data_IF_538253239786
#
_entry.id   IF_538253239786
#
_cell.length_a   1.000
_cell.length_b   1.000
_cell.length_c   1.000
_cell.angle_alpha   90.00
_cell.angle_beta   90.00
_cell.angle_gamma   90.00
#
_symmetry.space_group_name_H-M   'P 1'
#
loop_
_entity.id
_entity.type
_entity.pdbx_description
1 polymer ?
#
# COMPACT_ATOMS: atom_id res chain seq x y z
N UNK A 1 -2.89 1.60 7.21
CA UNK A 1 -2.71 2.57 7.70
C UNK A 1 -2.80 3.42 8.86
N UNK A 2 -3.82 3.99 9.65
CA UNK A 2 -3.55 4.22 10.72
C UNK A 2 -3.46 3.61 11.87
N UNK A 3 -3.94 2.29 11.77
CA UNK A 3 -2.78 1.30 12.54
C UNK A 3 -1.77 0.26 12.49
N UNK A 4 -1.30 0.71 11.66
CA UNK A 4 -0.44 -0.40 10.78
C UNK A 4 0.72 0.51 11.44
N UNK A 5 1.05 2.30 10.39
CA UNK A 5 2.00 2.90 10.49
C UNK A 5 1.42 4.30 11.75
N UNK A 6 0.57 4.52 11.59
CA UNK A 6 0.17 6.07 12.59
C UNK A 6 0.46 5.51 13.61
N UNK A 7 -0.54 4.66 13.99
CA UNK A 7 0.09 4.34 15.89
C UNK A 7 0.81 3.99 16.15
N UNK A 8 2.00 3.04 15.75
CA UNK A 8 2.98 2.76 15.64
C UNK A 8 4.38 3.56 15.93
N UNK A 9 4.08 4.24 14.27
CA UNK A 9 5.51 5.63 14.75
C UNK A 9 4.86 6.70 15.35
N UNK A 10 3.84 7.02 16.08
CA UNK A 10 4.12 7.72 17.10
C UNK A 10 3.73 7.52 18.64
N UNK A 11 4.40 5.70 18.59
CA UNK A 11 4.26 5.59 19.81
C UNK A 11 5.51 5.27 19.76
N UNK A 12 7.03 5.11 18.70
CA UNK A 12 8.15 5.08 19.07
C UNK A 12 8.98 6.40 18.65
N UNK A 13 8.45 7.43 17.66
CA UNK A 13 9.32 8.69 17.38
C UNK A 13 8.43 9.86 17.79
N UNK A 14 8.88 10.68 18.15
CA UNK A 14 8.48 11.89 18.10
C UNK A 14 8.96 12.50 16.48
N UNK A 15 7.95 13.11 15.75
CA UNK A 15 8.67 14.14 15.01
C UNK A 15 8.34 15.67 14.90
N UNK A 16 9.52 16.22 14.86
CA UNK A 16 9.65 17.10 15.03
C UNK A 16 8.89 18.41 13.68
N UNK A 17 9.06 17.92 12.49
CA UNK A 17 9.00 18.15 11.50
C UNK A 17 7.86 17.40 10.72
N UNK A 18 6.94 17.92 10.05
CA UNK A 18 5.77 17.39 8.94
C UNK A 18 7.06 16.43 7.93
N UNK A 19 8.39 16.43 7.36
CA UNK A 19 8.91 16.76 6.38
C UNK A 19 9.51 14.89 7.16
N UNK A 20 9.77 15.17 7.94
CA UNK A 20 10.30 14.00 9.22
C UNK A 20 9.80 12.59 8.75
N UNK A 21 7.65 12.91 9.10
CA UNK A 21 6.83 12.27 9.43
C UNK A 21 7.14 11.49 7.58
N UNK A 22 7.01 12.10 6.84
CA UNK A 22 6.51 12.13 5.25
C UNK A 22 7.56 10.93 5.02
N UNK A 23 9.21 10.91 5.01
CA UNK A 23 9.96 10.34 4.73
C UNK A 23 9.34 9.08 5.71
N UNK A 24 9.54 8.82 6.98
CA UNK A 24 9.23 7.50 7.40
C UNK A 24 7.91 6.48 6.65
N UNK A 25 6.65 8.13 6.28
CA UNK A 25 5.39 7.27 5.88
C UNK A 25 5.88 6.54 4.29
N UNK A 26 6.70 7.20 3.41
CA UNK A 26 6.96 7.20 1.76
C UNK A 26 7.57 5.91 2.02
N UNK A 27 8.90 5.19 2.94
CA UNK A 27 9.65 4.46 3.28
C UNK A 27 8.73 3.39 3.47
N UNK A 28 7.62 3.42 4.46
CA UNK A 28 6.90 2.53 5.00
C UNK A 28 5.80 1.89 4.29
N UNK A 29 5.15 3.15 2.99
CA UNK A 29 4.30 2.81 1.89
C UNK A 29 4.93 1.63 0.77
N UNK A 30 6.71 2.37 0.46
CA UNK A 30 7.11 1.11 -0.29
C UNK A 30 7.21 -0.25 0.21
N UNK A 31 7.32 -0.32 1.37
CA UNK A 31 7.59 -2.22 2.20
C UNK A 31 6.15 -2.39 1.76
N UNK A 32 5.11 -1.48 1.99
CA UNK A 32 3.80 -2.37 2.09
C UNK A 32 3.01 -2.95 0.83
N UNK A 33 3.83 -1.63 0.03
CA UNK A 33 2.98 -2.01 -1.47
C UNK A 33 3.58 -2.81 -2.51
N UNK A 34 4.91 -3.16 -2.55
CA UNK A 34 5.95 -3.04 -3.12
C UNK A 34 6.88 -4.71 -2.82
N UNK A 35 6.88 -4.40 -1.10
CA UNK A 35 7.86 -5.89 -0.76
C UNK A 35 7.10 -6.63 0.52
N UNK A 36 5.98 -6.10 0.66
CA UNK A 36 5.01 -7.21 2.09
C UNK A 36 4.22 -8.20 0.96
N UNK A 37 3.87 -9.25 0.77
CA UNK A 37 3.14 -10.20 0.50
C UNK A 37 1.88 -10.13 1.46
N UNK A 38 0.47 -9.88 0.39
CA UNK A 38 -0.36 -9.90 1.72
C UNK A 38 -1.18 -11.17 1.54
N UNK A 39 -1.86 -11.77 2.05
CA UNK A 39 -3.10 -12.98 2.94
C UNK A 39 -2.86 -13.71 1.43
N UNK A 40 -2.20 -14.76 1.58
CA UNK A 40 -2.15 -15.96 0.31
C UNK A 40 -3.07 -16.11 0.03
N UNK A 41 -4.82 -16.10 0.91
CA UNK A 41 -5.70 -16.54 0.29
C UNK A 41 -6.40 -16.34 -1.16
N UNK A 42 -5.89 -14.61 -0.93
CA UNK A 42 -7.02 -13.82 -1.98
C UNK A 42 -6.01 -13.12 -3.08
N UNK A 43 -4.70 -12.68 -2.31
CA UNK A 43 -4.03 -11.84 -3.13
C UNK A 43 -2.63 -12.74 -3.58
N UNK A 44 -2.90 -14.42 -3.58
CA UNK A 44 -1.42 -15.44 -3.79
C UNK A 44 -0.83 -15.33 -3.58
N UNK A 45 -0.52 -14.81 -2.09
CA UNK A 45 0.97 -14.49 -2.02
C UNK A 45 1.58 -12.95 -2.90
N UNK A 46 0.78 -12.46 -4.08
CA UNK A 46 1.33 -11.25 -4.66
C UNK A 46 1.68 -9.91 -3.19
N UNK A 47 2.29 -9.17 -3.89
CA UNK A 47 2.47 -7.66 -3.24
C UNK A 47 0.87 -6.60 -3.41
N UNK A 48 0.55 -5.86 -2.79
CA UNK A 48 -0.53 -5.20 -3.43
C UNK A 48 -0.18 -4.80 -4.64
N UNK A 49 1.04 -3.42 -4.79
CA UNK A 49 0.98 -3.58 -6.58
C UNK A 49 1.36 -4.44 -7.13
N UNK A 50 1.58 -5.47 -7.24
CA UNK A 50 1.36 -6.73 -8.49
C UNK A 50 0.10 -7.06 -8.84
N UNK A 51 -0.30 -6.82 -7.72
CA UNK A 51 -1.98 -7.63 -7.76
C UNK A 51 -3.11 -6.22 -8.36
N UNK A 52 -2.40 -5.12 -7.81
CA UNK A 52 -2.94 -4.05 -8.73
C UNK A 52 -2.79 -4.19 -10.41
N UNK A 53 -1.44 -4.50 -10.50
CA UNK A 53 -0.90 -4.09 -11.84
C UNK A 53 -1.67 -5.72 -12.60
N UNK A 54 -1.62 -6.56 -12.50
CA UNK A 54 -1.77 -8.02 -13.09
C UNK A 54 -3.51 -7.74 -13.28
N UNK A 55 -4.35 -6.98 -12.26
CA UNK A 55 -5.45 -6.27 -12.14
C UNK A 55 -6.18 -5.49 -13.48
N UNK A 56 -5.58 -4.89 -14.19
CA UNK A 56 -5.43 -3.89 -14.97
C UNK A 56 -6.15 -4.05 -16.30
N UNK A 57 -5.70 -5.52 -16.71
CA UNK A 57 -6.10 -6.26 -18.03
C UNK A 57 -8.01 -6.45 -17.74
N UNK A 58 -7.94 -6.96 -16.75
CA UNK A 58 -9.43 -7.20 -16.19
C UNK A 58 -10.26 -5.70 -15.99
N UNK A 59 -9.78 -4.88 -15.85
CA UNK A 59 -10.59 -3.33 -14.99
C UNK A 59 -10.96 -2.84 -16.90
N UNK A 60 -9.70 -3.07 -17.54
CA UNK A 60 -10.03 -2.46 -19.06
C UNK A 60 -11.06 -3.14 -19.90
N UNK A 61 -10.98 -4.64 -19.65
CA UNK A 61 -12.00 -5.48 -19.88
C UNK A 61 -13.66 -5.32 -19.65
N UNK A 62 -13.55 -4.71 -18.44
CA UNK A 62 -14.70 -4.24 -17.42
C UNK A 62 -15.14 -2.56 -17.40
N UNK A 63 -14.32 -2.31 -18.19
CA UNK A 63 -14.98 -0.76 -18.68
C UNK A 63 -16.40 -1.10 -19.80
N UNK A 64 -17.53 -1.08 -18.86
CA UNK A 64 -18.76 -0.78 -19.86
C UNK A 64 -18.58 0.49 -20.29
N UNK A 65 -18.43 0.64 -21.81
CA UNK A 65 -18.91 2.04 -22.61
C UNK A 65 -19.88 2.36 -21.93
N UNK A 66 -19.60 3.57 -21.28
CA UNK A 66 -20.85 4.47 -20.47
C UNK A 66 -21.11 5.09 -22.35
N UNK A 67 -22.06 4.27 -23.20
CA UNK A 67 -22.62 5.10 -24.27
C UNK A 67 -23.99 5.45 -23.72
#
# INVERSE_FOLDING_TARGET
>A
MLNEFYRIAFRKKIYDTNDALQADLDAWLDLYNNQREHQGRWCYGKTPMRTFLDSLNLAKEKLIAYH
#
